data_IF_720876873955
#
_entry.id   IF_720876873955
#
_cell.length_a   1.000
_cell.length_b   1.000
_cell.length_c   1.000
_cell.angle_alpha   90.00
_cell.angle_beta   90.00
_cell.angle_gamma   90.00
#
_symmetry.space_group_name_H-M   'P 1'
#
loop_
_entity.id
_entity.type
_entity.pdbx_description
1 polymer ?
#
# COMPACT_ATOMS: atom_id res chain seq x y z
N UNK A 1 -2.89 -17.82 -23.11
CA UNK A 1 -3.55 -17.93 -21.40
C UNK A 1 -2.74 -16.87 -21.41
N UNK A 2 -3.89 -15.91 -21.34
CA UNK A 2 -3.70 -13.86 -21.24
C UNK A 2 -3.46 -13.88 -19.72
N UNK A 3 -2.19 -13.49 -18.92
CA UNK A 3 -2.36 -13.41 -17.75
C UNK A 3 -2.77 -12.57 -17.36
N UNK A 4 -3.70 -11.91 -16.40
CA UNK A 4 -4.45 -10.97 -15.90
C UNK A 4 -3.47 -10.41 -14.82
N UNK A 5 -3.23 -8.81 -14.88
CA UNK A 5 -2.63 -8.49 -13.84
C UNK A 5 -3.58 -8.79 -12.44
N UNK A 6 -3.03 -8.83 -11.39
CA UNK A 6 -3.61 -9.42 -10.31
C UNK A 6 -3.26 -8.33 -8.72
N UNK A 7 -1.63 -8.14 -8.93
CA UNK A 7 -0.61 -7.44 -7.81
C UNK A 7 -0.74 -5.56 -8.64
N UNK A 8 -0.53 -5.32 -7.46
CA UNK A 8 -0.36 -3.83 -8.02
C UNK A 8 0.27 -3.20 -6.58
N UNK A 9 1.59 -1.95 -6.64
CA UNK A 9 2.02 -1.77 -6.15
C UNK A 9 1.77 -0.14 -6.33
N UNK A 10 1.23 0.38 -5.36
CA UNK A 10 1.54 1.83 -4.42
C UNK A 10 2.81 2.80 -4.02
N UNK A 11 3.59 3.79 -5.13
CA UNK A 11 4.37 4.36 -4.62
C UNK A 11 4.02 5.34 -3.96
N UNK A 12 4.35 5.93 -2.48
CA UNK A 12 3.44 6.49 -1.75
C UNK A 12 4.64 7.28 -1.17
N UNK A 13 4.53 9.08 -1.53
CA UNK A 13 5.50 10.14 -0.73
C UNK A 13 4.78 10.32 0.10
N UNK A 14 5.97 10.46 1.39
CA UNK A 14 5.20 11.28 2.48
C UNK A 14 6.29 12.16 3.03
N UNK A 15 5.80 13.85 3.20
CA UNK A 15 7.08 14.73 3.40
C UNK A 15 6.79 15.32 4.65
N UNK A 16 6.70 14.42 5.33
CA UNK A 16 6.63 15.03 7.15
C UNK A 16 6.44 13.56 8.20
N UNK A 17 7.60 13.46 9.03
CA UNK A 17 7.28 12.31 9.76
C UNK A 17 5.93 12.56 10.83
N UNK A 18 5.58 11.18 10.85
CA UNK A 18 4.36 11.12 11.67
C UNK A 18 3.57 9.71 12.19
N UNK A 19 3.50 10.00 13.55
CA UNK A 19 2.44 9.09 13.67
C UNK A 19 0.91 8.61 13.52
N UNK A 20 0.86 7.50 13.38
CA UNK A 20 -0.87 6.91 12.33
C UNK A 20 -1.65 6.43 13.46
N UNK A 21 -3.00 6.65 13.89
CA UNK A 21 -3.80 5.29 14.47
C UNK A 21 -4.30 4.39 13.25
N UNK A 22 -3.64 3.55 13.16
CA UNK A 22 -3.82 2.34 11.58
C UNK A 22 -5.07 1.15 12.19
N UNK A 23 -6.47 1.72 12.41
CA UNK A 23 -7.47 1.01 12.38
C UNK A 23 -6.86 -0.16 13.93
N UNK A 24 -6.94 -1.42 14.02
CA UNK A 24 -6.47 -2.42 14.95
C UNK A 24 -5.13 -2.51 15.09
N UNK A 25 -4.38 -1.96 14.43
CA UNK A 25 -2.93 -2.23 14.41
C UNK A 25 -1.68 -0.96 15.15
N UNK A 26 -2.53 -0.08 16.40
CA UNK A 26 -2.52 1.00 16.59
C UNK A 26 -1.62 2.12 16.39
N UNK A 27 -1.28 2.44 17.25
CA UNK A 27 -0.14 3.57 16.23
C UNK A 27 0.81 2.91 15.54
N UNK A 28 1.75 3.75 14.71
CA UNK A 28 2.43 3.53 13.81
C UNK A 28 3.13 4.86 13.58
N UNK A 29 4.51 4.69 13.64
CA UNK A 29 5.13 6.06 13.31
C UNK A 29 5.59 6.13 11.63
N UNK A 30 5.65 6.60 10.52
CA UNK A 30 6.36 6.46 9.33
C UNK A 30 7.03 7.57 9.24
N UNK A 31 8.14 7.75 8.76
CA UNK A 31 9.21 8.88 9.03
C UNK A 31 8.68 9.60 7.42
N UNK A 32 9.23 10.63 7.12
CA UNK A 32 9.17 10.87 5.68
C UNK A 32 10.06 10.09 4.64
N UNK A 33 9.45 10.03 3.78
CA UNK A 33 9.91 9.33 2.64
C UNK A 33 9.12 8.80 1.86
N UNK A 34 9.61 7.79 0.98
CA UNK A 34 8.73 7.18 0.06
C UNK A 34 8.50 5.48 0.05
N UNK A 35 7.97 5.02 0.02
CA UNK A 35 6.97 3.46 0.91
C UNK A 35 6.39 3.29 -0.72
N UNK A 36 6.40 1.60 -0.83
CA UNK A 36 6.05 0.80 -1.39
C UNK A 36 4.91 0.22 -0.48
N UNK A 37 3.93 0.33 -1.47
CA UNK A 37 2.68 -1.02 -1.01
C UNK A 37 2.01 -1.50 -1.91
N UNK A 38 2.10 -2.98 -1.45
CA UNK A 38 1.97 -4.08 -2.63
C UNK A 38 0.46 -4.57 -1.95
N UNK A 39 -0.10 -4.54 -3.08
CA UNK A 39 -1.55 -5.57 -3.09
C UNK A 39 -2.14 -6.15 -3.88
N UNK A 40 -3.15 -7.19 -4.21
CA UNK A 40 -3.40 -8.47 -4.63
C UNK A 40 -5.47 -7.52 -5.01
N UNK A 41 -5.36 -7.75 -5.80
CA UNK A 41 -6.82 -7.76 -6.38
C UNK A 41 -7.08 -8.80 -7.54
N UNK A 42 -7.45 -10.35 -7.08
CA UNK A 42 -7.93 -11.46 -7.64
C UNK A 42 -8.72 -10.87 -8.50
N UNK A 43 -9.83 -10.35 -8.29
CA UNK A 43 -11.01 -9.63 -8.86
C UNK A 43 -11.19 -8.13 -8.58
N UNK A 44 -11.70 -7.26 -9.67
CA UNK A 44 -11.52 -5.81 -9.19
C UNK A 44 -10.66 -4.87 -9.03
N UNK A 45 -9.61 -5.25 -10.14
CA UNK A 45 -8.08 -4.23 -9.97
C UNK A 45 -8.75 -3.15 -9.90
N UNK A 46 -8.98 -2.49 -11.08
CA UNK A 46 -9.59 -1.15 -11.28
C UNK A 46 -10.06 -0.61 -10.31
N UNK A 47 -11.66 -1.04 -9.67
CA UNK A 47 -12.16 -0.51 -8.10
C UNK A 47 -11.60 -0.38 -7.32
N UNK A 48 -10.47 -1.33 -7.02
CA UNK A 48 -9.66 -1.28 -5.59
C UNK A 48 -8.37 0.05 -5.86
N UNK A 49 -8.07 -0.17 -6.97
CA UNK A 49 -7.08 0.77 -7.59
C UNK A 49 -7.51 2.24 -7.49
N UNK A 50 -9.21 2.49 -7.89
CA UNK A 50 -10.02 3.75 -7.75
C UNK A 50 -10.64 4.22 -6.22
N UNK A 51 -10.58 2.64 -5.46
CA UNK A 51 -10.65 3.14 -4.07
C UNK A 51 -9.76 3.71 -3.17
N UNK A 52 -8.10 3.18 -3.14
CA UNK A 52 -6.89 3.62 -3.32
C UNK A 52 -6.47 4.98 -3.59
N UNK A 53 -7.35 5.66 -4.23
CA UNK A 53 -7.29 7.14 -4.98
C UNK A 53 -8.06 7.74 -4.74
N UNK A 54 -9.67 7.36 -4.24
CA UNK A 54 -10.18 8.32 -3.78
C UNK A 54 -9.61 8.92 -2.14
N UNK A 55 -10.44 10.21 -2.23
CA UNK A 55 -9.90 10.74 -0.70
C UNK A 55 -11.43 10.71 0.22
N UNK A 56 -12.43 10.87 -0.42
CA UNK A 56 -13.38 10.24 0.39
C UNK A 56 -13.96 8.62 0.45
N UNK A 57 -13.52 8.01 1.55
CA UNK A 57 -14.06 6.85 1.44
C UNK A 57 -14.41 6.06 3.26
N UNK A 58 -14.17 5.45 3.48
CA UNK A 58 -15.01 4.58 5.15
C UNK A 58 -13.43 3.85 4.64
N UNK A 59 -12.61 4.36 5.75
CA UNK A 59 -11.14 3.34 5.94
C UNK A 59 -11.11 2.18 6.24
N UNK A 60 -10.66 1.27 5.53
CA UNK A 60 -10.49 -0.47 6.11
C UNK A 60 -9.36 -0.39 5.71
N UNK A 61 -8.41 -0.29 4.46
CA UNK A 61 -7.24 -1.63 4.55
C UNK A 61 -6.52 -0.94 5.30
N UNK A 62 -4.95 -1.10 5.32
CA UNK A 62 -4.40 -0.20 6.37
C UNK A 62 -3.49 0.92 5.56
N UNK A 63 -3.20 0.74 4.29
CA UNK A 63 -3.25 2.21 3.24
C UNK A 63 -3.99 2.55 3.28
N UNK A 64 -5.28 3.26 3.23
CA UNK A 64 -6.30 3.91 3.42
C UNK A 64 -6.11 4.86 4.82
N UNK A 65 -5.58 4.70 5.73
CA UNK A 65 -5.37 5.31 6.71
C UNK A 65 -3.71 6.05 6.74
N UNK A 66 -2.99 5.75 5.95
CA UNK A 66 -2.26 6.08 5.50
C UNK A 66 -2.36 7.01 4.06
N UNK A 67 -2.92 7.11 3.10
CA UNK A 67 -3.39 7.81 2.24
C UNK A 67 -4.12 8.90 2.55
N UNK A 68 -5.11 8.85 3.30
CA UNK A 68 -5.89 9.63 3.98
C UNK A 68 -5.15 10.94 5.23
N UNK A 69 -3.72 10.95 5.30
CA UNK A 69 -3.12 11.82 6.51
C UNK A 69 -2.55 13.12 5.19
N UNK A 70 -2.59 14.32 5.77
CA UNK A 70 -2.37 15.18 4.95
C UNK A 70 -0.60 14.84 4.54
N UNK A 71 -0.45 15.91 3.47
CA UNK A 71 1.20 15.29 3.06
C UNK A 71 1.86 13.88 2.50
N UNK A 72 0.86 13.06 1.95
CA UNK A 72 0.47 11.47 2.11
C UNK A 72 0.04 11.66 0.23
N UNK A 73 0.96 11.07 -0.56
CA UNK A 73 -0.11 11.17 -1.97
C UNK A 73 0.74 9.62 -2.49
N UNK A 74 0.05 9.36 -3.52
CA UNK A 74 0.24 8.21 -4.49
C UNK A 74 1.08 9.19 -5.75
N UNK A 75 1.87 8.73 -5.62
CA UNK A 75 3.39 9.40 -6.92
C UNK A 75 2.76 8.02 -8.39
N UNK A 76 3.02 7.03 -8.33
CA UNK A 76 3.35 6.00 -9.18
C UNK A 76 2.25 4.71 -8.94
N UNK A 77 1.96 4.20 -9.91
CA UNK A 77 1.00 2.75 -9.89
C UNK A 77 1.51 2.01 -10.53
N UNK A 78 2.18 0.58 -10.30
CA UNK A 78 2.54 -0.28 -11.08
C UNK A 78 1.97 -1.08 -10.79
N UNK A 79 2.18 -2.16 -12.05
CA UNK A 79 0.95 -3.48 -12.19
C UNK A 79 1.67 -4.43 -12.53
N UNK A 80 1.92 -5.67 -11.67
CA UNK A 80 2.38 -6.86 -12.21
C UNK A 80 1.63 -8.13 -11.92
N UNK A 81 2.02 -8.71 -12.89
CA UNK A 81 1.46 -10.60 -13.13
C UNK A 81 1.34 -11.33 -12.16
N UNK A 82 2.97 -10.87 -10.85
CA UNK A 82 3.56 -12.20 -10.19
C UNK A 82 2.08 -11.72 -8.77
N UNK A 83 2.65 -13.01 -8.01
CA UNK A 83 1.50 -13.12 -6.90
C UNK A 83 2.29 -11.71 -5.68
N UNK A 84 1.38 -11.63 -5.39
CA UNK A 84 1.17 -10.62 -3.98
C UNK A 84 2.60 -11.04 -3.27
N UNK A 85 2.70 -12.28 -2.89
CA UNK A 85 3.38 -12.81 -1.90
C UNK A 85 5.28 -13.03 -2.87
N UNK A 86 5.28 -13.17 -3.22
CA UNK A 86 6.45 -13.45 -4.35
C UNK A 86 6.48 -11.72 -4.69
N UNK A 87 5.98 -11.03 -4.83
CA UNK A 87 6.06 -9.40 -5.00
C UNK A 87 6.75 -8.96 -4.07
N UNK A 88 6.17 -9.23 -2.94
CA UNK A 88 6.62 -8.54 -1.62
C UNK A 88 7.91 -9.40 -1.31
N UNK A 89 8.04 -9.95 -1.02
CA UNK A 89 9.36 -10.61 -1.04
C UNK A 89 10.71 -10.15 -1.74
N UNK A 90 10.08 -9.58 -3.11
CA UNK A 90 11.39 -9.42 -4.05
C UNK A 90 11.81 -8.21 -3.56
N UNK A 91 10.39 -7.58 -3.28
CA UNK A 91 11.00 -5.79 -2.83
C UNK A 91 11.75 -5.93 -1.48
N UNK A 92 11.09 -6.47 -0.70
CA UNK A 92 11.84 -6.68 0.42
C UNK A 92 13.43 -7.22 0.61
N UNK A 93 13.91 -7.33 -0.40
CA UNK A 93 15.50 -7.39 -0.30
C UNK A 93 16.43 -6.67 -0.15
N UNK A 94 15.55 -5.07 -1.34
CA UNK A 94 16.64 -4.19 -1.16
C UNK A 94 15.48 -2.54 -0.55
N UNK A 95 14.50 -3.07 0.22
CA UNK A 95 13.66 -2.29 1.07
C UNK A 95 13.59 -2.38 2.68
N UNK A 96 12.87 -1.68 3.41
CA UNK A 96 13.20 -1.58 4.97
C UNK A 96 11.42 -2.16 4.80
N UNK A 97 10.69 -2.93 6.08
CA UNK A 97 9.76 -2.62 6.39
C UNK A 97 8.96 -1.96 7.37
N UNK A 98 8.05 -1.63 7.02
CA UNK A 98 7.54 -0.85 7.99
C UNK A 98 6.65 -1.45 9.35
N UNK A 99 7.50 -1.79 10.25
CA UNK A 99 7.22 -2.86 11.37
C UNK A 99 5.73 -2.33 11.72
N UNK A 100 4.95 -3.71 11.75
CA UNK A 100 3.09 -3.63 11.91
C UNK A 100 2.69 -3.17 11.13
N UNK A 101 2.62 -2.88 9.98
CA UNK A 101 2.15 -2.36 8.73
C UNK A 101 2.17 -3.43 7.74
N UNK A 102 0.88 -3.16 7.24
CA UNK A 102 0.56 -3.94 6.13
C UNK A 102 -0.53 -5.86 6.87
N UNK A 103 -0.11 -6.71 5.34
CA UNK A 103 -1.04 -7.80 6.11
C UNK A 103 0.12 -8.71 6.55
N UNK A 104 -0.06 -9.71 7.56
CA UNK A 104 0.68 -10.86 7.55
C UNK A 104 0.74 -12.11 7.19
N UNK A 105 -0.64 -12.10 5.89
CA UNK A 105 -0.72 -12.84 5.25
C UNK A 105 1.12 -13.39 4.30
N UNK A 106 1.60 -12.97 4.33
CA UNK A 106 3.17 -13.13 3.30
C UNK A 106 4.06 -12.20 4.33
#
# INVERSE_FOLDING_TARGET
MHRKFSTYLLEVSNKIDKEIKIGRLGQIEFKKGTYLYVGSAKKGLISRLRRHISKKKKLFWHIDYFLSQEKVSIEKIWLTYLDECFTSKFILRDTEVVKGFGSPDC
#
